data_IF_958054257057
#
_entry.id   IF_958054257057
#
_cell.length_a   1.000
_cell.length_b   1.000
_cell.length_c   1.000
_cell.angle_alpha   90.00
_cell.angle_beta   90.00
_cell.angle_gamma   90.00
#
_symmetry.space_group_name_H-M   'P 1'
#
loop_
_entity.id
_entity.type
_entity.pdbx_description
1 polymer ?
#
# COMPACT_ATOMS: atom_id res chain seq x y z
N UNK A 1 20.28 7.56 -23.77
CA UNK A 1 19.07 6.29 -23.37
C UNK A 1 20.03 5.26 -24.18
N UNK A 2 19.91 3.66 -23.65
CA UNK A 2 20.54 2.76 -24.68
C UNK A 2 19.29 1.59 -25.45
N UNK A 3 18.91 1.80 -26.56
CA UNK A 3 18.30 1.46 -26.79
C UNK A 3 17.66 -0.47 -26.38
N UNK A 4 16.70 -0.43 -26.11
CA UNK A 4 16.02 -1.57 -25.32
C UNK A 4 15.59 -2.75 -26.70
N UNK A 5 14.99 -3.62 -26.11
CA UNK A 5 14.14 -4.70 -27.09
C UNK A 5 13.23 -5.77 -26.24
N UNK A 6 12.20 -6.05 -26.24
CA UNK A 6 11.31 -7.13 -25.70
C UNK A 6 12.00 -8.69 -25.97
N UNK A 7 12.17 -9.51 -24.85
CA UNK A 7 12.21 -11.10 -25.27
C UNK A 7 11.14 -11.60 -24.70
N UNK A 8 10.90 -12.80 -25.24
CA UNK A 8 10.18 -13.98 -24.85
C UNK A 8 11.06 -15.06 -24.50
N UNK A 9 10.47 -15.18 -23.20
CA UNK A 9 11.59 -16.06 -22.82
C UNK A 9 10.91 -17.76 -22.98
N UNK A 10 12.09 -18.29 -23.45
CA UNK A 10 12.39 -19.83 -24.04
C UNK A 10 12.14 -21.08 -23.02
N UNK A 11 13.30 -20.93 -22.44
CA UNK A 11 13.94 -21.64 -21.42
C UNK A 11 13.73 -21.05 -19.95
N UNK A 12 13.35 -21.79 -18.87
CA UNK A 12 13.49 -21.37 -17.60
C UNK A 12 14.65 -20.81 -17.17
N UNK A 13 15.18 -19.51 -16.62
CA UNK A 13 16.09 -19.11 -15.89
C UNK A 13 15.77 -18.95 -14.56
N UNK A 14 16.61 -18.28 -13.72
CA UNK A 14 16.72 -17.41 -12.25
C UNK A 14 15.27 -17.33 -12.04
N UNK A 15 14.68 -16.52 -12.53
CA UNK A 15 13.44 -15.73 -12.52
C UNK A 15 12.31 -16.10 -12.97
N UNK A 16 12.56 -15.88 -14.81
CA UNK A 16 11.91 -16.15 -15.58
C UNK A 16 11.41 -17.51 -15.98
N UNK A 17 10.32 -17.42 -16.34
CA UNK A 17 9.46 -19.19 -16.56
C UNK A 17 9.15 -18.68 -18.63
N UNK A 18 9.62 -19.79 -19.13
CA UNK A 18 8.96 -19.74 -19.98
C UNK A 18 7.41 -19.44 -20.99
N UNK A 19 7.53 -18.45 -21.62
CA UNK A 19 6.32 -17.55 -22.49
C UNK A 19 6.40 -16.02 -21.44
N UNK A 20 7.37 -16.37 -20.43
CA UNK A 20 7.38 -14.36 -19.75
C UNK A 20 8.20 -13.40 -20.68
N UNK A 21 7.69 -11.97 -20.84
CA UNK A 21 8.31 -11.39 -21.64
C UNK A 21 8.85 -10.33 -20.72
N UNK A 22 10.06 -9.78 -21.32
CA UNK A 22 11.20 -9.26 -20.39
C UNK A 22 11.55 -8.03 -21.12
N UNK A 23 11.69 -7.33 -20.51
CA UNK A 23 12.23 -5.84 -21.72
C UNK A 23 14.58 -6.12 -20.94
N UNK A 24 14.87 -6.63 -22.25
CA UNK A 24 16.19 -6.26 -21.70
C UNK A 24 17.27 -4.98 -22.86
N UNK A 25 18.19 -4.78 -22.35
CA UNK A 25 19.16 -4.01 -23.45
C UNK A 25 19.09 -4.55 -24.25
N UNK A 26 18.91 -3.82 -25.38
CA UNK A 26 19.69 -4.18 -27.14
C UNK A 26 20.60 -4.51 -27.22
N UNK A 27 22.14 -4.67 -26.91
CA UNK A 27 23.49 -4.42 -26.20
C UNK A 27 23.46 -6.00 -25.93
N UNK A 28 23.90 -7.10 -26.32
CA UNK A 28 24.50 -8.11 -26.69
C UNK A 28 25.79 -7.83 -25.77
N UNK A 29 26.04 -8.98 -24.44
CA UNK A 29 27.12 -9.31 -24.17
C UNK A 29 27.90 -10.58 -24.42
N UNK A 30 29.28 -10.23 -25.21
CA UNK A 30 29.70 -11.51 -25.49
C UNK A 30 30.64 -12.19 -24.49
N UNK A 31 30.39 -13.99 -24.98
CA UNK A 31 31.30 -14.40 -24.11
C UNK A 31 32.42 -14.05 -24.06
N UNK A 32 33.38 -14.19 -22.64
CA UNK A 32 34.28 -13.69 -21.91
C UNK A 32 35.38 -14.93 -21.01
N UNK A 33 36.13 -14.29 -20.44
CA UNK A 33 36.71 -15.08 -19.03
C UNK A 33 35.88 -14.89 -17.80
N UNK A 34 35.66 -13.84 -17.63
CA UNK A 34 34.63 -13.54 -16.86
C UNK A 34 32.82 -13.66 -16.98
N UNK A 35 32.89 -14.03 -18.24
CA UNK A 35 30.90 -13.97 -18.79
C UNK A 35 31.13 -15.34 -19.69
N UNK A 36 30.68 -16.38 -19.07
CA UNK A 36 30.77 -17.92 -19.62
C UNK A 36 29.56 -18.19 -20.63
N UNK A 37 28.80 -17.39 -20.84
CA UNK A 37 27.61 -17.41 -22.43
C UNK A 37 27.66 -15.63 -22.69
N UNK A 38 27.02 -16.07 -23.94
CA UNK A 38 26.69 -14.27 -23.96
C UNK A 38 25.37 -14.69 -23.91
N UNK A 39 25.10 -13.45 -23.98
CA UNK A 39 23.37 -12.85 -23.34
C UNK A 39 22.84 -11.44 -23.59
N UNK A 40 21.09 -11.50 -23.40
CA UNK A 40 21.24 -10.17 -22.99
C UNK A 40 21.00 -9.65 -21.39
N UNK A 41 21.97 -8.42 -21.36
CA UNK A 41 21.87 -7.69 -19.63
C UNK A 41 20.89 -7.58 -19.56
N UNK A 42 20.63 -7.55 -18.36
CA UNK A 42 19.07 -7.37 -16.96
C UNK A 42 19.75 -6.57 -15.69
N UNK A 43 18.90 -5.63 -15.59
CA UNK A 43 19.37 -4.92 -14.25
C UNK A 43 19.08 -6.14 -13.32
N UNK A 44 18.20 -7.05 -12.96
CA UNK A 44 17.54 -7.79 -12.09
C UNK A 44 17.72 -9.18 -11.92
N UNK A 45 18.12 -9.92 -11.76
CA UNK A 45 18.10 -11.27 -11.36
C UNK A 45 17.28 -11.85 -10.68
N UNK A 46 16.20 -11.23 -10.49
CA UNK A 46 15.46 -11.15 -8.82
C UNK A 46 16.17 -11.26 -7.85
N UNK A 47 17.35 -10.88 -7.62
CA UNK A 47 17.85 -10.72 -6.08
C UNK A 47 18.53 -9.56 -5.79
N UNK A 48 18.07 -8.22 -7.15
CA UNK A 48 18.30 -6.78 -6.91
C UNK A 48 19.82 -6.87 -7.66
N UNK A 49 20.47 -7.61 -7.55
CA UNK A 49 21.62 -7.67 -8.72
C UNK A 49 21.55 -8.02 -10.01
N UNK A 50 22.47 -7.22 -11.05
CA UNK A 50 22.07 -7.19 -12.49
C UNK A 50 22.95 -8.54 -12.86
N UNK A 51 22.40 -8.81 -14.33
CA UNK A 51 23.23 -10.45 -14.59
C UNK A 51 22.58 -10.42 -15.99
N UNK A 52 22.80 -11.76 -16.52
CA UNK A 52 22.13 -11.75 -18.41
C UNK A 52 21.18 -12.85 -18.58
N UNK A 53 20.37 -12.91 -19.50
CA UNK A 53 19.67 -13.70 -20.12
C UNK A 53 20.18 -14.16 -21.44
N UNK A 54 20.57 -15.74 -21.34
CA UNK A 54 21.31 -16.23 -22.38
C UNK A 54 20.50 -16.36 -23.62
N UNK A 55 21.41 -16.05 -24.76
CA UNK A 55 20.64 -16.21 -26.01
C UNK A 55 19.74 -17.15 -26.69
N UNK A 56 20.58 -18.29 -26.13
CA UNK A 56 19.32 -19.76 -26.66
C UNK A 56 18.25 -19.60 -25.45
N UNK A 57 17.77 -18.93 -24.46
CA UNK A 57 17.01 -18.69 -23.65
C UNK A 57 15.83 -17.77 -23.71
N UNK A 58 15.95 -17.21 -25.08
CA UNK A 58 14.95 -16.29 -25.45
C UNK A 58 14.81 -15.79 -27.15
N UNK A 59 13.54 -15.10 -27.55
CA UNK A 59 13.48 -14.99 -28.75
C UNK A 59 12.73 -13.67 -28.92
N UNK A 60 13.85 -12.71 -29.99
CA UNK A 60 13.72 -11.10 -29.57
C UNK A 60 11.71 -11.32 -30.41
N UNK A 61 11.34 -10.49 -29.60
CA UNK A 61 10.07 -9.54 -30.39
C UNK A 61 10.01 -8.98 -31.10
N UNK A 62 9.80 -8.36 -32.36
CA UNK A 62 9.37 -7.57 -33.11
C UNK A 62 9.09 -6.43 -32.11
N UNK A 63 9.06 -4.98 -32.37
CA UNK A 63 8.58 -3.55 -32.18
C UNK A 63 7.07 -3.77 -32.04
N UNK A 64 6.81 -4.05 -30.69
CA UNK A 64 5.38 -4.04 -30.50
C UNK A 64 4.80 -2.69 -30.43
N UNK A 65 3.23 -2.45 -31.14
CA UNK A 65 2.84 -0.92 -31.26
C UNK A 65 2.50 -0.16 -29.88
N UNK A 66 3.19 0.75 -29.41
CA UNK A 66 2.64 0.84 -28.07
C UNK A 66 1.58 1.64 -28.06
N UNK A 67 0.29 0.90 -27.29
CA UNK A 67 -0.75 1.46 -26.93
C UNK A 67 -1.46 0.61 -25.90
N UNK A 68 -1.25 -0.11 -24.86
CA UNK A 68 -1.49 -1.04 -23.56
C UNK A 68 -1.73 0.33 -22.85
N UNK A 69 -3.21 0.65 -22.72
CA UNK A 69 -3.23 1.33 -21.51
C UNK A 69 -3.32 1.01 -20.02
N UNK A 70 -3.36 -0.39 -19.80
CA UNK A 70 -3.37 -1.15 -18.68
C UNK A 70 -2.69 -2.47 -18.83
N UNK A 71 -1.37 -2.58 -18.07
CA UNK A 71 -0.72 -3.77 -18.01
C UNK A 71 -0.64 -4.69 -16.93
N UNK A 72 -1.37 -5.54 -17.07
CA UNK A 72 -1.62 -6.61 -15.51
C UNK A 72 -0.19 -7.27 -15.51
N UNK A 73 0.15 -7.80 -14.50
CA UNK A 73 0.83 -8.81 -14.07
C UNK A 73 1.52 -8.59 -12.23
N UNK A 74 2.57 -9.17 -12.02
CA UNK A 74 2.66 -9.58 -10.66
C UNK A 74 4.32 -8.49 -10.43
N UNK A 75 4.29 -7.71 -9.60
CA UNK A 75 5.19 -7.24 -9.54
C UNK A 75 6.35 -8.11 -8.00
N UNK A 76 7.11 -8.09 -8.17
CA UNK A 76 8.21 -9.27 -7.00
C UNK A 76 9.24 -8.14 -6.72
N UNK A 77 9.30 -7.79 -5.40
CA UNK A 77 10.58 -6.88 -5.05
C UNK A 77 11.49 -8.07 -4.64
N UNK A 78 12.74 -7.25 -5.49
CA UNK A 78 13.90 -7.39 -5.31
C UNK A 78 15.23 -6.98 -4.74
N UNK A 79 15.16 -6.12 -4.43
CA UNK A 79 16.08 -5.19 -3.39
C UNK A 79 15.47 -3.81 -2.43
N UNK A 80 16.10 -4.09 -1.36
CA UNK A 80 15.60 -2.23 -0.73
C UNK A 80 16.64 -2.09 -0.13
N UNK A 81 17.44 -0.95 -0.73
CA UNK A 81 18.82 -0.41 -0.06
C UNK A 81 19.01 1.04 0.66
N UNK A 82 19.81 1.53 1.20
CA UNK A 82 19.80 2.87 1.29
C UNK A 82 21.42 3.00 1.58
N UNK A 83 21.62 4.13 0.95
CA UNK A 83 22.99 4.91 0.76
C UNK A 83 23.01 6.26 0.70
N UNK A 84 24.47 6.74 0.95
CA UNK A 84 24.51 8.26 0.38
C UNK A 84 25.19 8.21 -1.03
N UNK A 85 24.34 8.47 -1.62
CA UNK A 85 24.01 9.15 -2.68
C UNK A 85 25.33 10.10 -3.35
N UNK A 86 25.97 10.97 -2.44
CA UNK A 86 27.18 11.34 -2.55
C UNK A 86 28.21 11.29 -1.07
N UNK A 87 28.94 10.29 -1.47
CA UNK A 87 29.30 9.61 -0.44
C UNK A 87 30.98 10.38 0.50
N UNK A 88 30.63 11.25 0.21
CA UNK A 88 31.75 12.64 0.70
C UNK A 88 32.27 12.25 2.42
N UNK A 89 32.52 10.80 2.45
CA UNK A 89 33.12 10.36 3.18
C UNK A 89 32.20 9.87 4.80
N UNK A 90 30.85 9.78 4.43
CA UNK A 90 29.77 9.83 4.49
C UNK A 90 29.36 8.40 4.62
N UNK A 91 29.71 7.51 5.92
CA UNK A 91 29.10 5.59 6.02
C UNK A 91 28.65 5.95 6.69
N UNK A 92 27.64 4.74 7.36
CA UNK A 92 26.61 4.48 8.16
C UNK A 92 25.12 5.10 7.89
N UNK A 93 24.33 4.45 8.78
CA UNK A 93 22.57 5.25 8.92
C UNK A 93 22.54 6.77 8.55
N UNK A 94 21.93 6.99 7.44
CA UNK A 94 21.59 8.53 7.53
C UNK A 94 20.60 8.92 8.93
N UNK A 95 20.50 10.09 9.21
CA UNK A 95 19.65 10.33 10.33
C UNK A 95 18.17 10.42 9.64
N UNK A 96 17.51 10.15 8.28
CA UNK A 96 16.54 9.92 8.01
C UNK A 96 16.19 8.16 8.39
N UNK A 97 17.36 7.26 9.03
CA UNK A 97 16.72 5.97 9.33
C UNK A 97 16.93 5.43 8.43
N UNK A 98 16.22 4.14 8.11
CA UNK A 98 16.63 2.59 6.99
C UNK A 98 14.90 2.47 6.71
N UNK A 99 14.56 2.09 5.80
CA UNK A 99 13.56 1.30 5.06
C UNK A 99 14.08 0.22 5.46
N UNK A 100 13.23 -1.07 5.49
CA UNK A 100 13.70 -2.00 6.19
C UNK A 100 12.71 -2.90 4.75
N UNK A 101 13.13 -4.23 4.58
CA UNK A 101 12.67 -4.95 3.60
C UNK A 101 11.06 -5.13 4.09
N UNK A 102 10.74 -5.82 5.66
CA UNK A 102 9.25 -5.42 5.91
C UNK A 102 8.35 -4.40 5.79
N UNK A 103 8.72 -3.17 5.36
CA UNK A 103 8.33 -1.75 5.32
C UNK A 103 7.93 -1.52 4.50
N UNK A 104 8.02 -2.52 3.44
CA UNK A 104 7.89 -2.88 1.45
C UNK A 104 6.84 -4.00 1.33
N UNK A 105 6.01 -3.42 0.80
CA UNK A 105 4.63 -4.28 0.02
C UNK A 105 3.99 -4.50 -0.78
N UNK A 106 4.01 -5.26 -1.75
CA UNK A 106 3.32 -5.43 -2.68
C UNK A 106 1.94 -6.10 -2.66
N UNK A 107 0.51 -4.76 -2.88
CA UNK A 107 -0.46 -5.66 -2.57
C UNK A 107 -1.26 -6.01 -3.88
N UNK A 108 -1.60 -6.88 -4.14
CA UNK A 108 -1.99 -7.49 -5.19
C UNK A 108 -3.45 -7.39 -5.64
N UNK A 109 -4.10 -6.05 -6.02
CA UNK A 109 -5.79 -6.45 -6.70
C UNK A 109 -6.05 -6.95 -7.82
N UNK A 110 -7.13 -7.36 -8.13
CA UNK A 110 -7.69 -8.04 -9.57
C UNK A 110 -7.28 -7.41 -10.60
N UNK A 111 -7.26 -6.31 -10.39
CA UNK A 111 -7.63 -5.12 -11.12
C UNK A 111 -5.99 -4.28 -11.35
N UNK A 112 -5.36 -4.30 -11.02
CA UNK A 112 -3.70 -3.43 -10.45
C UNK A 112 -3.63 -4.19 -9.10
N UNK A 113 -2.13 -3.73 -9.11
CA UNK A 113 -1.11 -4.01 -8.26
C UNK A 113 -0.65 -2.88 -7.29
N UNK A 114 -0.67 -2.68 -6.54
CA UNK A 114 -0.19 -1.47 -5.39
C UNK A 114 1.04 -1.61 -4.78
N UNK A 115 2.51 -1.13 -4.63
CA UNK A 115 3.43 -0.79 -4.43
C UNK A 115 3.38 0.39 -3.05
N UNK A 116 3.85 -0.59 -1.86
CA UNK A 116 3.50 0.41 -0.88
C UNK A 116 4.39 0.42 -0.24
N UNK A 117 5.07 1.56 0.49
CA UNK A 117 6.61 1.61 1.63
C UNK A 117 5.73 2.77 2.28
N UNK A 118 6.57 2.32 3.39
CA UNK A 118 6.55 3.49 4.24
C UNK A 118 8.27 3.82 4.91
N UNK A 119 8.29 5.59 4.48
CA UNK A 119 8.98 6.04 5.41
C UNK A 119 9.61 6.15 6.43
N UNK A 120 10.80 5.83 6.81
CA UNK A 120 11.56 5.86 8.36
C UNK A 120 10.78 6.53 9.57
N UNK A 121 11.20 7.95 8.63
CA UNK A 121 10.50 9.19 9.35
C UNK A 121 9.55 9.64 9.07
N UNK A 122 8.42 11.09 9.50
CA UNK A 122 7.91 11.69 8.77
C UNK A 122 9.08 13.11 7.40
N UNK A 123 8.28 12.65 6.49
CA UNK A 123 9.23 12.57 5.22
C UNK A 123 8.57 13.80 4.52
N UNK A 124 7.67 14.85 4.71
CA UNK A 124 7.44 16.19 4.12
C UNK A 124 8.15 16.83 3.80
N UNK A 125 9.63 16.83 4.14
CA UNK A 125 10.67 17.32 4.24
C UNK A 125 11.77 17.09 3.19
N UNK A 126 11.50 15.50 3.27
CA UNK A 126 12.19 14.59 1.70
C UNK A 126 12.35 15.50 0.52
N UNK A 127 13.63 14.92 -0.04
CA UNK A 127 13.66 15.75 -0.96
C UNK A 127 13.12 15.24 -2.23
N UNK A 128 13.37 13.98 -3.92
CA UNK A 128 13.27 13.89 -4.81
C UNK A 128 12.74 12.21 -4.59
N UNK A 129 11.53 12.09 -5.36
CA UNK A 129 10.93 10.81 -5.55
C UNK A 129 10.84 10.69 -6.62
N UNK A 130 11.66 9.59 -7.31
CA UNK A 130 12.01 9.13 -8.52
C UNK A 130 11.67 7.46 -9.00
N UNK A 131 10.68 7.49 -9.92
CA UNK A 131 10.99 6.17 -10.53
C UNK A 131 11.18 5.86 -11.80
N UNK A 132 12.00 4.71 -11.97
CA UNK A 132 12.93 4.50 -13.38
C UNK A 132 12.75 3.25 -13.78
N UNK A 133 12.51 3.00 -15.37
CA UNK A 133 12.78 1.66 -16.09
C UNK A 133 14.66 1.54 -16.02
N UNK A 134 14.53 0.15 -14.95
CA UNK A 134 16.28 0.23 -14.92
C UNK A 134 16.98 -0.49 -16.21
N UNK A 135 15.80 -1.07 -16.82
CA UNK A 135 16.29 -1.17 -18.63
C UNK A 135 16.77 0.14 -19.36
N UNK A 136 15.75 0.69 -19.55
CA UNK A 136 15.68 1.73 -20.69
C UNK A 136 16.47 3.14 -20.43
N UNK A 137 16.42 3.02 -18.71
CA UNK A 137 17.18 4.43 -17.89
C UNK A 137 15.58 5.26 -18.28
N UNK A 138 15.02 4.94 -18.66
CA UNK A 138 13.62 6.17 -18.72
C UNK A 138 13.01 6.61 -17.73
N UNK A 139 12.88 8.04 -16.80
CA UNK A 139 12.08 8.42 -15.75
C UNK A 139 10.88 8.17 -16.04
N UNK A 140 10.06 7.92 -15.47
CA UNK A 140 8.48 7.44 -15.39
C UNK A 140 7.85 8.82 -14.64
N UNK A 141 8.52 9.10 -13.16
CA UNK A 141 7.75 9.69 -12.78
C UNK A 141 9.33 10.46 -11.67
N UNK A 142 9.14 12.02 -11.39
CA UNK A 142 10.24 12.60 -10.94
C UNK A 142 9.37 13.60 -10.57
N UNK A 143 9.27 13.61 -8.89
CA UNK A 143 8.54 15.09 -8.06
C UNK A 143 9.07 14.97 -6.84
N UNK A 144 8.63 16.15 -6.13
CA UNK A 144 9.16 15.87 -4.60
C UNK A 144 8.30 15.03 -3.98
N UNK A 145 8.60 14.35 -2.39
CA UNK A 145 8.57 13.45 -2.03
C UNK A 145 7.19 13.98 -1.06
N UNK A 146 7.05 14.74 -0.74
CA UNK A 146 5.93 15.70 -0.29
C UNK A 146 4.65 14.91 -1.07
N UNK A 147 4.74 15.12 -2.36
CA UNK A 147 4.02 15.32 -3.46
C UNK A 147 3.42 13.40 -3.47
N UNK A 148 3.90 12.84 -3.32
CA UNK A 148 3.69 11.08 -3.33
C UNK A 148 3.64 10.43 -2.18
N UNK A 149 3.01 11.51 -0.56
CA UNK A 149 2.95 11.09 0.43
C UNK A 149 1.60 11.09 0.36
N UNK A 150 0.83 9.94 0.99
CA UNK A 150 -0.27 9.38 1.97
C UNK A 150 -0.04 9.59 3.35
N UNK A 151 -0.51 10.76 3.86
CA UNK A 151 -0.10 11.11 5.40
C UNK A 151 0.92 11.58 5.51
N UNK A 152 1.28 11.00 6.68
CA UNK A 152 3.14 11.12 6.71
C UNK A 152 4.46 10.79 6.20
N UNK A 153 4.43 9.31 5.96
CA UNK A 153 5.53 8.71 5.91
C UNK A 153 4.98 7.44 5.24
N UNK A 154 3.98 7.24 4.55
CA UNK A 154 3.57 6.62 3.63
C UNK A 154 3.78 6.40 2.01
N UNK A 155 4.22 5.93 0.63
CA UNK A 155 4.18 6.08 -0.07
C UNK A 155 3.37 5.22 -0.73
N UNK A 156 2.75 5.00 -1.93
CA UNK A 156 1.66 3.83 -2.54
C UNK A 156 2.21 4.30 -3.89
N UNK A 157 2.15 3.40 -4.99
CA UNK A 157 2.23 3.39 -6.02
C UNK A 157 1.31 2.26 -7.35
N UNK A 158 0.31 2.82 -7.77
CA UNK A 158 0.13 1.83 -8.75
C UNK A 158 0.75 1.15 -9.92
N UNK A 159 0.81 0.22 -10.24
CA UNK A 159 1.74 -0.57 -11.14
C UNK A 159 1.02 -0.47 -12.56
N UNK A 160 -0.47 -0.30 -12.57
CA UNK A 160 -1.13 -0.53 -13.65
C UNK A 160 -0.37 0.34 -15.07
N UNK A 161 -0.21 1.15 -15.14
CA UNK A 161 0.22 1.83 -16.36
C UNK A 161 2.04 1.28 -16.55
N UNK A 162 2.62 0.41 -16.01
CA UNK A 162 3.81 0.10 -16.22
C UNK A 162 4.09 -1.31 -16.70
N UNK A 163 4.54 -1.02 -18.21
CA UNK A 163 4.81 -2.50 -18.65
C UNK A 163 5.40 -3.44 -18.04
N UNK A 164 5.44 -4.78 -18.60
CA UNK A 164 6.56 -5.74 -17.70
C UNK A 164 8.10 -5.22 -18.03
N UNK A 165 8.82 -5.68 -17.08
CA UNK A 165 9.99 -4.94 -17.19
C UNK A 165 11.01 -4.48 -15.23
N UNK A 166 11.71 -4.07 -15.34
CA UNK A 166 12.45 -3.72 -13.95
C UNK A 166 12.72 -2.35 -13.66
N UNK A 167 12.29 -2.06 -12.55
CA UNK A 167 11.93 -0.99 -12.05
C UNK A 167 12.99 -0.39 -10.82
N UNK A 168 13.17 0.84 -10.70
CA UNK A 168 13.98 1.57 -9.47
C UNK A 168 13.01 2.71 -8.94
N UNK A 169 12.57 2.86 -7.72
CA UNK A 169 12.08 3.81 -7.09
C UNK A 169 13.52 4.56 -6.11
N UNK A 170 13.91 5.46 -6.19
CA UNK A 170 14.43 6.37 -5.44
C UNK A 170 14.30 7.12 -4.74
N UNK A 171 14.11 7.70 -3.27
CA UNK A 171 13.44 8.60 -2.79
C UNK A 171 14.60 9.26 -1.76
N UNK A 172 14.70 10.21 -2.41
CA UNK A 172 16.29 11.33 -2.06
C UNK A 172 15.81 12.41 -0.97
N UNK A 173 17.15 12.58 0.32
CA UNK A 173 16.57 13.43 1.47
C UNK A 173 18.02 14.16 1.02
N UNK A 174 17.38 15.91 1.49
CA UNK A 174 18.51 16.85 1.07
C UNK A 174 19.61 16.92 1.43
N UNK A 175 19.77 15.91 2.95
CA UNK A 175 21.25 15.41 3.41
C UNK A 175 22.42 14.61 2.38
N UNK A 176 21.61 13.73 0.80
CA UNK A 176 22.04 13.16 0.12
C UNK A 176 22.10 11.59 0.65
N UNK A 177 21.31 11.19 1.74
CA UNK A 177 20.75 9.92 2.04
C UNK A 177 19.48 9.58 1.31
N UNK A 178 19.43 8.61 0.44
CA UNK A 178 18.85 7.74 -0.40
C UNK A 178 18.41 6.57 -0.25
N UNK A 179 16.80 6.45 -0.09
CA UNK A 179 16.26 4.87 -0.14
C UNK A 179 15.82 4.69 -1.69
N UNK A 180 16.28 3.11 -2.02
CA UNK A 180 16.17 2.36 -3.19
C UNK A 180 15.47 1.22 -3.13
N UNK A 181 14.19 1.46 -3.60
CA UNK A 181 13.65 -0.02 -3.73
C UNK A 181 13.67 -0.26 -5.27
N UNK A 182 13.79 -2.05 -5.71
CA UNK A 182 13.92 -2.42 -7.06
C UNK A 182 12.78 -3.50 -6.83
N UNK A 183 12.24 -3.66 -7.80
CA UNK A 183 11.42 -4.74 -8.57
C UNK A 183 11.23 -4.83 -9.92
N UNK A 184 10.57 -6.43 -10.08
CA UNK A 184 10.33 -6.51 -11.15
C UNK A 184 8.72 -6.70 -11.50
N UNK A 185 8.58 -6.24 -12.41
CA UNK A 185 6.71 -6.43 -13.30
C UNK A 185 6.70 -7.83 -14.17
N UNK A 186 6.27 -9.08 -14.09
CA UNK A 186 6.23 -9.68 -14.92
C UNK A 186 4.92 -9.58 -15.61
N UNK A 187 5.12 -10.35 -16.96
CA UNK A 187 3.73 -10.39 -17.34
C UNK A 187 2.31 -11.28 -16.64
N UNK A 188 1.29 -11.01 -17.49
CA UNK A 188 0.30 -11.42 -16.53
C UNK A 188 0.18 -13.04 -16.52
N UNK A 189 0.07 -13.83 -15.33
CA UNK A 189 -0.08 -15.00 -15.05
C UNK A 189 1.13 -15.65 -14.49
N UNK A 190 2.41 -15.03 -14.58
CA UNK A 190 3.60 -15.31 -14.09
C UNK A 190 3.96 -14.16 -12.71
N UNK A 191 4.71 -14.79 -11.75
CA UNK A 191 5.38 -16.04 -11.66
C UNK A 191 4.16 -17.22 -11.28
N UNK A 192 4.20 -18.49 -11.94
CA UNK A 192 3.39 -19.19 -11.74
C UNK A 192 4.21 -20.80 -11.09
N UNK A 193 3.02 -21.47 -10.31
CA UNK A 193 3.77 -22.72 -9.80
C UNK A 193 3.41 -23.98 -10.87
N UNK A 194 4.07 -24.74 -10.81
CA UNK A 194 5.64 -25.03 -9.48
C UNK A 194 6.75 -24.48 -10.13
N UNK A 195 7.14 -23.79 -9.40
CA UNK A 195 8.74 -23.29 -9.77
C UNK A 195 10.42 -23.45 -9.21
N UNK A 196 10.59 -24.80 -9.25
CA UNK A 196 11.52 -25.71 -7.82
C UNK A 196 12.57 -24.85 -7.68
N UNK A 197 13.01 -24.07 -8.48
CA UNK A 197 14.43 -23.10 -8.29
C UNK A 197 14.07 -21.66 -7.63
N UNK A 198 12.92 -21.42 -7.66
CA UNK A 198 12.64 -19.59 -7.09
C UNK A 198 14.03 -19.39 -6.45
N UNK A 199 14.23 -17.93 -6.07
CA UNK A 199 14.54 -17.60 -5.01
C UNK A 199 12.76 -17.35 -3.76
N UNK A 200 13.28 -16.89 -2.73
CA UNK A 200 12.39 -16.82 -1.81
C UNK A 200 11.36 -15.74 -1.93
N UNK A 201 11.85 -14.79 -2.45
CA UNK A 201 10.84 -13.49 -2.93
C UNK A 201 10.28 -13.91 -4.16
N UNK A 202 10.20 -15.12 -4.81
CA UNK A 202 9.81 -15.49 -6.21
C UNK A 202 8.50 -16.33 -5.62
N UNK A 203 9.28 -16.90 -4.74
CA UNK A 203 8.11 -18.10 -3.89
C UNK A 203 6.96 -17.22 -3.12
N UNK A 204 7.02 -16.45 -2.51
CA UNK A 204 6.34 -15.21 -1.83
C UNK A 204 4.98 -14.47 -2.48
N UNK A 205 6.12 -14.28 -3.68
CA UNK A 205 4.76 -13.59 -4.75
C UNK A 205 3.88 -14.82 -5.53
N UNK A 206 4.44 -15.88 -5.45
CA UNK A 206 3.38 -17.14 -6.54
C UNK A 206 2.30 -17.25 -4.70
N UNK A 207 2.63 -17.34 -3.78
CA UNK A 207 1.37 -17.88 -2.62
C UNK A 207 0.69 -16.38 -2.54
N UNK A 208 1.26 -15.33 -3.28
CA UNK A 208 0.22 -14.16 -2.49
C UNK A 208 1.08 -13.27 -1.36
N UNK A 209 1.79 -13.71 -0.57
CA UNK A 209 2.22 -13.12 0.50
C UNK A 209 2.58 -11.43 -0.06
N UNK A 210 2.12 -10.65 0.59
CA UNK A 210 2.50 -8.87 0.47
C UNK A 210 4.07 -8.72 1.05
N UNK A 211 4.86 -9.07 1.53
CA UNK A 211 6.21 -8.95 1.99
C UNK A 211 7.14 -10.13 1.35
N UNK A 212 7.89 -9.61 0.14
CA UNK A 212 8.43 -10.84 -0.76
C UNK A 212 9.80 -10.75 0.28
N UNK A 213 10.60 -9.97 0.45
CA UNK A 213 12.02 -10.41 1.31
C UNK A 213 12.23 -10.42 2.18
N UNK A 214 11.12 -11.19 2.92
CA UNK A 214 11.36 -12.22 4.37
C UNK A 214 12.08 -13.21 3.65
N UNK A 215 12.89 -14.16 4.72
CA UNK A 215 13.66 -15.59 4.50
C UNK A 215 12.22 -16.32 4.63
N UNK A 216 12.52 -17.62 3.77
CA UNK A 216 11.17 -18.77 3.61
C UNK A 216 11.42 -19.51 5.07
N UNK A 217 10.69 -19.29 5.62
CA UNK A 217 10.06 -20.07 6.96
C UNK A 217 10.98 -21.21 6.42
N UNK A 218 11.76 -22.15 7.67
CA UNK A 218 12.85 -22.84 7.66
C UNK A 218 11.45 -24.20 7.77
N UNK A 219 11.80 -25.40 6.72
CA UNK A 219 11.09 -26.56 6.42
C UNK A 219 11.31 -27.03 7.67
N UNK A 220 10.43 -27.07 8.44
CA UNK A 220 9.88 -28.18 9.71
C UNK A 220 10.34 -29.44 9.22
N UNK A 221 11.60 -30.13 9.48
CA UNK A 221 11.42 -31.56 8.82
C UNK A 221 10.28 -32.55 9.32
N UNK A 222 9.89 -32.85 8.22
CA UNK A 222 8.15 -33.48 8.34
C UNK A 222 8.35 -34.15 9.42
N UNK A 223 8.33 -34.30 10.47
CA UNK A 223 8.69 -35.70 11.59
C UNK A 223 8.35 -37.07 11.42
N UNK A 224 6.92 -37.04 10.08
CA UNK A 224 6.11 -38.21 9.57
C UNK A 224 7.06 -39.23 8.49
N UNK A 225 8.16 -38.15 7.45
CA UNK A 225 8.66 -38.86 6.81
C UNK A 225 9.65 -39.63 7.14
N UNK A 226 9.45 -40.76 7.74
CA UNK A 226 10.36 -41.58 8.14
C UNK A 226 10.45 -42.69 6.89
N UNK A 227 11.16 -42.89 5.94
CA UNK A 227 10.76 -44.27 5.23
C UNK A 227 10.38 -45.63 5.25
N UNK A 228 9.94 -45.78 6.57
CA UNK A 228 8.96 -46.99 6.83
C UNK A 228 7.64 -47.46 6.30
N UNK A 229 7.28 -47.36 5.46
CA UNK A 229 5.55 -47.53 4.55
C UNK A 229 5.01 -48.45 5.73
N UNK A 230 4.31 -47.97 6.68
CA UNK A 230 3.26 -48.65 7.53
C UNK A 230 1.71 -47.67 7.42
N UNK A 231 1.04 -48.04 6.53
CA UNK A 231 0.16 -47.66 5.90
C UNK A 231 -0.53 -47.46 7.17
N UNK A 232 -1.12 -46.47 8.12
CA UNK A 232 -2.05 -46.35 9.13
C UNK A 232 -3.62 -46.27 8.21
N UNK A 233 -4.39 -46.67 8.62
CA UNK A 233 -6.17 -46.35 7.58
C UNK A 233 -6.38 -45.37 8.87
N UNK A 234 -6.54 -44.23 8.21
CA UNK A 234 -7.99 -43.14 9.13
C UNK A 234 -9.23 -43.04 8.87
N UNK A 235 -9.51 -43.69 10.18
CA UNK A 235 -11.03 -43.61 10.99
C UNK A 235 -11.37 -42.15 10.57
N UNK A 236 -12.85 -42.29 9.60
CA UNK A 236 -13.06 -40.71 9.05
C UNK A 236 -14.48 -40.38 10.72
N UNK A 237 -14.01 -39.37 11.11
CA UNK A 237 -15.24 -38.96 11.80
C UNK A 237 -16.03 -37.94 11.23
N UNK A 238 -17.34 -38.68 11.33
CA UNK A 238 -18.45 -38.04 10.86
C UNK A 238 -18.41 -36.41 11.99
N UNK A 239 -18.76 -35.41 10.70
CA UNK A 239 -18.86 -34.25 11.95
C UNK A 239 -20.53 -34.01 11.20
N UNK A 240 -21.47 -33.74 12.85
CA UNK A 240 -22.73 -32.85 13.06
C UNK A 240 -22.79 -31.65 12.65
N UNK A 241 -24.20 -31.54 11.94
CA UNK A 241 -24.32 -29.82 11.20
C UNK A 241 -24.75 -28.97 12.53
N UNK A 242 -24.07 -27.47 12.29
CA UNK A 242 -24.48 -26.62 13.09
C UNK A 242 -25.61 -25.87 12.75
N UNK A 243 -26.68 -25.94 13.71
CA UNK A 243 -27.96 -25.54 13.82
C UNK A 243 -28.14 -23.64 13.68
N UNK A 244 -29.05 -23.63 13.11
CA UNK A 244 -29.53 -21.88 12.71
C UNK A 244 -29.61 -20.89 13.84
N UNK A 245 -29.32 -19.73 13.90
CA UNK A 245 -29.30 -18.68 14.02
C UNK A 245 -30.00 -17.77 13.53
N UNK A 246 -31.25 -17.61 13.99
CA UNK A 246 -31.91 -16.29 13.13
C UNK A 246 -32.17 -14.98 14.60
N UNK A 247 -31.01 -14.11 14.51
CA UNK A 247 -31.42 -12.69 14.58
C UNK A 247 -32.63 -11.54 14.40
N UNK A 248 -33.32 -10.86 15.61
CA UNK A 248 -34.34 -10.02 15.44
C UNK A 248 -33.65 -8.86 15.00
N UNK A 249 -34.23 -8.58 13.72
CA UNK A 249 -34.19 -7.03 13.42
C UNK A 249 -35.54 -6.14 14.23
N UNK A 250 -34.82 -5.48 15.45
CA UNK A 250 -36.08 -3.96 15.74
C UNK A 250 -36.24 -2.97 14.95
N UNK A 251 -37.11 -2.62 14.71
CA UNK A 251 -37.23 -1.52 13.91
C UNK A 251 -38.13 0.03 14.93
N UNK A 252 -37.04 0.71 14.94
CA UNK A 252 -36.95 2.10 15.55
C UNK A 252 -37.78 3.27 14.52
N UNK A 253 -39.26 3.08 14.77
CA UNK A 253 -39.65 4.39 14.47
C UNK A 253 -40.01 5.97 15.12
N UNK A 254 -38.91 6.63 14.62
CA UNK A 254 -39.09 7.98 15.06
C UNK A 254 -39.94 9.00 14.34
N UNK A 255 -41.14 8.94 15.55
CA UNK A 255 -41.75 10.02 14.78
C UNK A 255 -41.64 11.52 15.33
N UNK A 256 -41.31 12.41 14.82
CA UNK A 256 -41.49 13.91 14.86
C UNK A 256 -42.29 14.53 14.04
N UNK A 257 -43.86 14.62 14.57
CA UNK A 257 -44.57 15.81 14.38
C UNK A 257 -44.91 16.77 15.25
N UNK A 258 -44.98 17.62 14.94
CA UNK A 258 -44.92 18.91 16.25
C UNK A 258 -44.96 20.09 15.53
N UNK A 259 -46.23 20.85 13.93
CA UNK A 259 -46.13 22.06 13.57
C UNK A 259 -46.53 23.03 14.62
N UNK A 260 -44.76 23.98 14.82
CA UNK A 260 -46.06 24.79 15.80
C UNK A 260 -45.72 26.18 15.06
N UNK A 261 -46.86 26.46 14.37
CA UNK A 261 -47.33 28.02 14.39
C UNK A 261 -47.29 28.70 15.58
N UNK A 262 -46.23 29.79 15.29
CA UNK A 262 -45.89 30.64 15.73
C UNK A 262 -47.19 32.00 15.45
N UNK A 263 -48.36 32.41 15.89
CA UNK A 263 -49.03 33.78 15.68
C UNK A 263 -48.37 34.90 16.53
N UNK A 264 -48.55 36.24 15.67
CA UNK A 264 -48.29 37.47 16.79
C UNK A 264 -49.82 37.38 17.78
N UNK A 265 -49.39 38.49 18.64
CA UNK A 265 -50.65 39.13 19.15
C UNK A 265 -51.77 40.11 18.43
N UNK A 266 -51.75 39.97 16.96
CA UNK A 266 -52.57 40.32 16.14
C UNK A 266 -53.12 39.23 15.16
N UNK A 267 -53.04 38.31 15.82
CA UNK A 267 -53.32 36.93 14.57
C UNK A 267 -52.69 37.27 13.44
N UNK A 268 -51.50 37.50 12.97
CA UNK A 268 -50.65 38.00 11.46
C UNK A 268 -49.80 36.60 11.85
N UNK A 269 -49.39 35.75 10.48
CA UNK A 269 -48.54 35.13 10.52
C UNK A 269 -46.98 36.36 9.98
N UNK A 270 -46.32 36.23 11.32
CA UNK A 270 -45.14 36.92 10.79
C UNK A 270 -44.28 36.05 9.68
N UNK A 271 -44.29 36.35 8.55
CA UNK A 271 -43.13 35.62 7.39
C UNK A 271 -42.35 36.71 7.77
N UNK A 272 -41.36 36.46 8.95
CA UNK A 272 -39.82 36.59 9.04
C UNK A 272 -38.98 36.51 8.00
N UNK A 273 -38.28 36.90 7.32
CA UNK A 273 -37.32 36.58 5.75
C UNK A 273 -36.18 36.80 6.14
N UNK A 274 -36.19 35.97 7.40
CA UNK A 274 -35.06 35.49 8.18
C UNK A 274 -35.38 34.43 8.69
N UNK A 275 -34.88 33.38 7.77
CA UNK A 275 -34.75 32.07 8.04
C UNK A 275 -34.30 31.62 9.26
N UNK A 276 -34.55 31.76 10.57
CA UNK A 276 -34.32 31.65 12.30
C UNK A 276 -33.64 30.10 12.08
N UNK A 277 -34.36 29.09 10.84
CA UNK A 277 -33.68 27.81 11.05
C UNK A 277 -32.32 27.70 10.40
N UNK A 278 -32.19 28.31 9.05
CA UNK A 278 -30.79 27.83 8.36
C UNK A 278 -29.77 28.98 9.27
N UNK A 279 -30.00 30.08 10.29
CA UNK A 279 -29.47 30.69 11.07
C UNK A 279 -28.80 29.98 12.04
N UNK A 280 -29.88 29.13 12.74
CA UNK A 280 -29.63 28.63 13.95
C UNK A 280 -28.07 27.36 13.36
N UNK A 281 -28.87 26.90 11.71
CA UNK A 281 -28.11 25.82 11.80
C UNK A 281 -26.65 25.97 11.30
N UNK A 282 -26.61 27.28 10.81
CA UNK A 282 -25.01 28.18 10.85
C UNK A 282 -24.41 28.70 12.13
N UNK A 283 -25.19 29.28 12.98
CA UNK A 283 -24.40 29.46 14.18
C UNK A 283 -23.81 28.34 15.11
N UNK A 284 -24.96 27.47 14.74
CA UNK A 284 -24.51 25.49 15.58
C UNK A 284 -23.97 25.01 15.05
N UNK A 285 -23.81 24.99 13.76
CA UNK A 285 -22.50 24.60 13.08
C UNK A 285 -21.43 25.12 13.50
N UNK A 286 -21.10 26.21 13.82
CA UNK A 286 -19.83 27.10 14.13
C UNK A 286 -19.32 26.46 15.18
N UNK A 287 -20.17 25.74 16.54
CA UNK A 287 -19.66 25.99 17.91
C UNK A 287 -19.64 24.61 17.97
N UNK A 288 -20.56 23.72 17.81
CA UNK A 288 -20.45 22.10 17.70
C UNK A 288 -19.36 21.19 17.10
N UNK A 289 -18.32 20.60 17.14
CA UNK A 289 -18.16 19.69 16.39
C UNK A 289 -18.60 18.75 15.37
N UNK A 290 -18.33 18.25 14.48
CA UNK A 290 -18.83 17.83 13.85
C UNK A 290 -17.68 16.93 12.90
N UNK A 291 -18.41 15.82 12.48
CA UNK A 291 -17.70 14.50 11.72
C UNK A 291 -18.26 14.40 9.86
N UNK A 292 -17.49 14.65 8.72
CA UNK A 292 -17.74 13.79 8.01
C UNK A 292 -16.81 12.97 7.48
N UNK A 293 -17.51 11.33 6.94
CA UNK A 293 -16.81 10.11 6.74
C UNK A 293 -16.91 10.19 4.73
N UNK A 294 -15.58 9.87 4.62
CA UNK A 294 -15.81 9.36 2.76
C UNK A 294 -15.42 8.14 2.90
N UNK A 295 -15.95 7.25 1.92
CA UNK A 295 -15.16 5.84 2.08
C UNK A 295 -14.66 5.32 0.59
N UNK A 296 -13.36 5.07 0.32
CA UNK A 296 -13.22 4.79 -0.85
C UNK A 296 -12.34 2.94 -0.44
N UNK A 297 -12.93 2.41 -1.23
CA UNK A 297 -12.61 1.21 -0.97
C UNK A 297 -12.55 0.58 0.83
N UNK A 298 -11.28 0.06 0.72
CA UNK A 298 -11.20 -0.58 2.32
C UNK A 298 -10.92 0.59 3.74
N UNK A 299 -10.53 2.00 2.76
CA UNK A 299 -10.88 3.26 4.29
C UNK A 299 -11.29 4.30 3.14
N UNK A 300 -10.57 5.41 3.60
CA UNK A 300 -11.03 6.52 3.35
C UNK A 300 -10.62 7.74 4.52
N UNK A 301 -11.58 8.90 4.64
CA UNK A 301 -11.01 9.86 5.79
C UNK A 301 -12.55 10.36 6.23
N UNK A 302 -11.65 10.90 7.82
CA UNK A 302 -12.92 11.34 8.49
C UNK A 302 -12.17 12.79 8.58
N UNK A 303 -12.93 13.71 8.03
CA UNK A 303 -13.03 15.19 8.59
C UNK A 303 -13.63 16.04 10.00
N UNK A 304 -13.02 16.33 10.45
CA UNK A 304 -13.10 16.82 11.66
C UNK A 304 -13.45 18.23 11.89
N UNK A 305 -14.49 19.07 12.18
CA UNK A 305 -14.63 20.62 11.55
C UNK A 305 -15.48 20.47 13.15
N UNK A 306 -14.37 22.24 13.52
CA UNK A 306 -15.62 23.37 14.46
C UNK A 306 -14.54 24.25 13.95
N UNK A 307 -15.95 25.12 13.78
CA UNK A 307 -15.67 26.74 13.37
C UNK A 307 -14.78 26.35 12.25
N UNK A 308 -13.74 27.08 12.08
CA UNK A 308 -12.54 27.16 10.88
C UNK A 308 -11.69 26.07 10.91
N UNK A 309 -11.88 24.53 12.05
CA UNK A 309 -10.92 24.26 12.24
C UNK A 309 -11.21 23.12 10.64
N UNK A 310 -10.51 22.47 10.35
CA UNK A 310 -10.65 21.42 9.79
C UNK A 310 -9.80 20.48 9.82
N UNK A 311 -9.54 19.15 10.37
CA UNK A 311 -8.70 18.19 10.06
C UNK A 311 -9.03 17.45 9.18
N UNK A 312 -8.19 16.35 8.80
CA UNK A 312 -8.32 15.57 8.06
C UNK A 312 -7.94 14.00 8.78
N UNK A 313 -8.01 13.06 8.84
CA UNK A 313 -8.18 11.80 9.03
C UNK A 313 -8.16 10.70 8.27
N UNK A 314 -6.77 10.28 7.99
CA UNK A 314 -7.20 9.02 7.26
C UNK A 314 -7.67 7.19 8.23
N UNK A 315 -8.40 6.85 7.40
CA UNK A 315 -8.77 5.66 7.90
C UNK A 315 -8.82 4.16 6.89
N UNK A 316 -8.76 3.12 7.78
CA UNK A 316 -8.59 1.74 7.04
C UNK A 316 -9.21 0.81 8.03
N UNK A 317 -10.16 -0.41 7.31
CA UNK A 317 -10.62 -1.47 7.75
C UNK A 317 -9.38 -2.47 8.80
N UNK A 318 -9.68 -2.66 9.55
CA UNK A 318 -8.63 -3.41 10.43
C UNK A 318 -8.61 -5.21 9.91
N UNK A 319 -8.07 -5.99 10.82
CA UNK A 319 -8.27 -7.06 10.83
C UNK A 319 -8.09 -7.95 12.04
N UNK A 320 -8.85 -8.93 12.35
CA UNK A 320 -9.02 -9.78 13.61
C UNK A 320 -10.02 -9.04 14.16
N UNK A 321 -9.81 -8.56 15.42
CA UNK A 321 -10.66 -8.29 16.28
C UNK A 321 -10.88 -6.36 16.57
N UNK A 322 -10.27 -5.77 15.30
CA UNK A 322 -10.05 -4.45 14.80
C UNK A 322 -10.78 -4.36 13.55
N UNK A 323 -12.02 -3.52 13.87
CA UNK A 323 -12.88 -3.32 12.77
C UNK A 323 -12.21 -1.59 11.96
N UNK A 324 -12.00 -1.11 12.61
CA UNK A 324 -11.22 -0.03 11.86
C UNK A 324 -10.36 0.69 12.66
N UNK A 325 -8.84 1.45 11.73
CA UNK A 325 -7.99 1.93 12.13
C UNK A 325 -8.25 2.99 11.74
N UNK A 326 -7.62 4.61 12.69
CA UNK A 326 -8.14 5.90 12.22
C UNK A 326 -6.10 6.11 12.62
N UNK A 327 -5.57 6.57 11.72
CA UNK A 327 -4.52 7.56 11.69
C UNK A 327 -4.38 8.91 11.97
N UNK A 328 -3.37 9.25 12.62
CA UNK A 328 -3.50 10.31 13.88
C UNK A 328 -2.15 10.69 14.09
N UNK A 329 -1.83 12.00 13.29
CA UNK A 329 -0.20 12.63 13.68
C UNK A 329 0.17 12.51 15.18
N UNK A 330 0.92 12.28 15.37
CA UNK A 330 2.42 12.10 16.52
C UNK A 330 2.22 13.31 16.89
N UNK A 331 2.40 13.20 18.48
CA UNK A 331 1.96 14.19 19.76
C UNK A 331 3.58 15.39 18.76
N UNK A 332 4.95 15.26 18.39
CA UNK A 332 5.46 15.97 17.69
C UNK A 332 5.35 17.21 16.76
N UNK A 333 4.19 16.42 15.55
CA UNK A 333 4.13 16.75 14.77
C UNK A 333 2.52 17.41 14.70
N UNK A 334 1.37 17.18 15.69
CA UNK A 334 0.32 17.81 15.70
C UNK A 334 -0.25 18.78 15.10
N UNK A 335 0.66 19.92 16.32
CA UNK A 335 0.48 21.76 15.77
C UNK A 335 0.60 21.95 14.48
N UNK A 336 1.39 21.49 13.65
CA UNK A 336 1.93 21.60 12.24
C UNK A 336 1.27 20.87 11.33
N UNK A 337 0.40 19.86 11.50
CA UNK A 337 -0.17 18.94 10.64
C UNK A 337 -2.31 19.18 10.67
N UNK A 338 -2.25 19.63 12.03
CA UNK A 338 -3.59 19.85 12.35
C UNK A 338 -3.88 21.27 11.94
N UNK A 339 -3.28 22.20 12.65
CA UNK A 339 -3.03 23.72 12.73
C UNK A 339 -4.16 24.07 14.59
N UNK A 340 -4.32 22.87 14.93
CA UNK A 340 -4.32 22.92 16.44
C UNK A 340 -3.85 22.98 17.82
N UNK A 341 -3.86 23.66 18.96
CA UNK A 341 -2.89 23.58 19.65
C UNK A 341 -2.83 22.08 20.35
N UNK A 342 -1.51 21.60 20.95
CA UNK A 342 -1.25 20.39 21.67
C UNK A 342 -2.41 20.01 22.52
N UNK A 343 -2.36 20.68 23.31
CA UNK A 343 -3.27 20.68 24.57
C UNK A 343 -5.13 20.32 24.11
N UNK A 344 -4.91 20.65 22.70
CA UNK A 344 -6.87 20.36 22.27
C UNK A 344 -6.43 18.91 21.73
N UNK A 345 -5.46 18.11 21.80
CA UNK A 345 -5.24 16.67 21.01
C UNK A 345 -6.08 16.23 21.58
N UNK A 346 -6.30 15.83 22.55
CA UNK A 346 -6.66 14.72 23.22
C UNK A 346 -7.73 14.83 23.37
N UNK A 347 -8.90 16.45 23.77
CA UNK A 347 -10.38 16.34 23.50
C UNK A 347 -10.61 15.97 22.15
N UNK A 348 -10.06 16.52 20.87
CA UNK A 348 -10.93 16.56 19.30
C UNK A 348 -10.68 14.94 19.09
N UNK A 349 -9.18 13.69 19.72
CA UNK A 349 -9.49 12.65 19.24
C UNK A 349 -10.48 12.02 20.10
N UNK A 350 -10.22 12.37 21.20
CA UNK A 350 -11.84 11.62 22.11
C UNK A 350 -13.26 11.92 21.27
N UNK A 351 -13.47 12.98 20.92
CA UNK A 351 -14.90 13.22 20.92
C UNK A 351 -14.76 12.50 19.22
N UNK A 352 -13.15 12.32 18.12
CA UNK A 352 -13.24 11.75 17.38
C UNK A 352 -13.94 10.45 17.43
N UNK A 353 -13.44 9.58 18.84
CA UNK A 353 -13.55 8.21 18.91
C UNK A 353 -15.43 8.06 19.25
N UNK A 354 -15.65 8.56 20.33
CA UNK A 354 -16.81 8.36 20.79
C UNK A 354 -17.86 8.86 19.51
N UNK A 355 -17.68 9.96 18.86
CA UNK A 355 -18.86 9.83 17.52
C UNK A 355 -18.45 8.77 16.46
N UNK A 356 -17.36 8.36 16.41
CA UNK A 356 -17.07 7.32 15.25
C UNK A 356 -17.70 6.04 15.93
N UNK A 357 -17.59 5.69 16.96
CA UNK A 357 -18.39 4.53 17.50
C UNK A 357 -19.49 5.04 17.53
N UNK A 358 -20.02 5.74 17.94
CA UNK A 358 -21.75 6.14 17.87
C UNK A 358 -22.24 6.09 16.24
N UNK A 359 -21.67 6.79 15.54
CA UNK A 359 -22.39 6.70 14.16
C UNK A 359 -22.23 5.46 13.25
N UNK A 360 -20.90 4.77 13.20
CA UNK A 360 -20.32 3.79 12.10
C UNK A 360 -20.00 2.16 13.00
N UNK A 361 -19.79 2.56 14.64
CA UNK A 361 -19.80 0.58 14.85
C UNK A 361 -20.19 0.46 16.73
N UNK A 362 -21.32 1.03 16.63
CA UNK A 362 -21.99 0.74 17.77
C UNK A 362 -21.81 -0.45 18.17
N UNK A 363 -21.35 -0.14 19.74
CA UNK A 363 -21.23 -1.55 20.43
C UNK A 363 -19.42 -1.75 20.80
N UNK A 364 -18.49 -1.20 20.02
CA UNK A 364 -17.42 -1.32 19.78
C UNK A 364 -16.49 -0.17 21.41
N UNK A 365 -15.03 -0.44 21.41
CA UNK A 365 -14.47 0.37 21.84
C UNK A 365 -13.16 0.57 21.37
N UNK A 366 -12.45 1.75 21.84
CA UNK A 366 -11.36 2.32 20.99
C UNK A 366 -10.33 2.15 21.40
N UNK A 367 -8.73 1.82 21.45
CA UNK A 367 -6.96 1.81 21.86
C UNK A 367 -6.77 2.31 21.36
N UNK A 368 -6.22 3.72 21.81
CA UNK A 368 -5.11 4.59 21.57
C UNK A 368 -3.85 4.46 21.53
N UNK A 369 -3.27 4.66 20.41
CA UNK A 369 -1.97 4.65 20.24
C UNK A 369 -1.19 5.52 20.00
N UNK A 370 0.01 6.01 19.59
CA UNK A 370 1.22 7.15 19.33
C UNK A 370 0.16 7.78 17.82
N UNK A 371 0.52 7.28 17.55
CA UNK A 371 -0.26 7.53 15.30
C UNK A 371 -0.74 6.71 15.40
N UNK A 372 -2.04 5.75 16.01
CA UNK A 372 -3.11 5.34 15.50
C UNK A 372 -4.28 5.45 16.28
N UNK A 373 -5.84 4.98 16.24
CA UNK A 373 -6.32 4.51 16.79
C UNK A 373 -7.38 3.24 16.38
N UNK A 374 -7.27 1.76 17.26
CA UNK A 374 -8.10 0.44 16.55
C UNK A 374 -9.53 0.97 17.58
N UNK A 375 -10.49 1.08 16.37
CA UNK A 375 -11.58 0.65 16.81
C UNK A 375 -11.84 -1.00 16.86
N UNK A 376 -12.29 -1.64 17.73
CA UNK A 376 -12.58 -2.76 18.48
C UNK A 376 -13.68 -3.08 18.91
N UNK A 377 -14.12 -4.81 18.75
CA UNK A 377 -15.16 -4.93 19.27
C UNK A 377 -15.47 -5.54 20.55
#
# INVERSE_FOLDING_TARGET
MEATIRCKILRHTHVFQPGNIVETRRRILEKSENQPESGYFIPDTGDGNPGIIPLDNVEPLGETTAGEEAYYGKCVLTGVSNFWKDADGKTGEGPAGIVKPVNVRVVHYPDCQQLVFHMPRYAWDAGTFRLTNACSQEIIEEKPVRERLNGGTMILTNTLSFPPGFYTIEADWPDGWTHRIQFIKFTEGYPKAPYGKAPANIFHAIRGDEVHLQPLPEEIPNPGSTESGIRISENRREREPDSDHSSPACSLHMMYDRDERSLDYTGRENKSEIDVEKFKKEVMGRFFPKLEYTQEGRGGSIYYMEGAIKIQFGWEFGGGNTVVIIFIPNLKYWEAQTGTPIYRRNEILQFLCEQVIRDQAAGCRYVMYEDSISIVR
#
